data_IF_983930176281
#
_entry.id   IF_983930176281
#
_cell.length_a   1.000
_cell.length_b   1.000
_cell.length_c   1.000
_cell.angle_alpha   90.00
_cell.angle_beta   90.00
_cell.angle_gamma   90.00
#
_symmetry.space_group_name_H-M   'P 1'
#
loop_
_entity.id
_entity.type
_entity.pdbx_description
1 polymer ?
#
# COMPACT_ATOMS: atom_id res chain seq x y z
N UNK A 1 -8.91 -28.13 1.65
CA UNK A 1 -8.41 -26.85 2.47
C UNK A 1 -7.96 -27.22 3.84
N UNK A 2 -7.03 -27.25 4.24
CA UNK A 2 -6.59 -27.21 5.62
C UNK A 2 -7.25 -26.45 6.70
N UNK A 3 -8.79 -27.05 6.94
CA UNK A 3 -9.26 -26.03 8.33
C UNK A 3 -8.54 -26.20 9.01
N UNK A 4 -7.28 -25.46 9.40
CA UNK A 4 -6.92 -25.47 10.70
C UNK A 4 -8.04 -24.47 11.55
N UNK A 5 -8.34 -25.59 12.58
CA UNK A 5 -9.39 -24.78 13.71
C UNK A 5 -8.38 -24.39 15.41
N UNK A 6 -8.91 -23.49 15.68
CA UNK A 6 -8.21 -23.26 17.20
C UNK A 6 -9.39 -23.32 17.54
N UNK A 7 -9.22 -24.23 18.70
CA UNK A 7 -10.20 -25.33 19.84
C UNK A 7 -9.53 -24.21 21.16
N UNK A 8 -10.24 -23.56 22.47
CA UNK A 8 -10.57 -23.10 23.72
C UNK A 8 -10.77 -24.36 24.41
N UNK A 9 -9.83 -24.91 25.11
CA UNK A 9 -9.17 -25.95 25.86
C UNK A 9 -10.70 -25.27 27.37
N UNK A 10 -10.94 -24.14 27.56
CA UNK A 10 -11.78 -24.04 28.57
C UNK A 10 -13.74 -23.71 28.27
N UNK A 11 -13.60 -23.07 27.29
CA UNK A 11 -15.08 -23.99 26.32
C UNK A 11 -15.11 -24.30 25.81
N UNK A 12 -14.90 -25.61 25.16
CA UNK A 12 -14.59 -26.26 24.23
C UNK A 12 -14.90 -26.01 22.92
N UNK A 13 -15.14 -24.70 22.43
CA UNK A 13 -15.77 -23.76 21.07
C UNK A 13 -14.41 -23.90 20.17
N UNK A 14 -14.34 -24.82 19.15
CA UNK A 14 -13.42 -24.67 17.95
C UNK A 14 -14.12 -23.81 16.47
N UNK A 15 -12.96 -22.77 16.27
CA UNK A 15 -13.30 -21.63 15.26
C UNK A 15 -12.44 -21.91 14.15
N UNK A 16 -12.91 -22.08 12.92
CA UNK A 16 -12.36 -22.64 12.00
C UNK A 16 -11.93 -21.04 11.59
N UNK A 17 -10.01 -20.88 11.44
CA UNK A 17 -9.24 -19.96 10.87
C UNK A 17 -8.88 -20.04 9.77
N UNK A 18 -9.20 -19.08 8.73
CA UNK A 18 -8.78 -19.17 7.46
C UNK A 18 -7.44 -18.06 7.41
N UNK A 19 -6.52 -19.11 6.92
CA UNK A 19 -5.14 -18.14 6.58
C UNK A 19 -5.18 -16.82 5.34
N UNK A 20 -6.34 -17.13 4.89
CA UNK A 20 -6.78 -16.49 3.45
C UNK A 20 -8.43 -16.33 3.02
N UNK A 21 -8.66 -15.46 2.86
CA UNK A 21 -9.93 -14.95 2.46
C UNK A 21 -9.98 -15.49 1.06
N UNK A 22 -10.95 -16.48 0.70
CA UNK A 22 -11.78 -16.65 -0.82
C UNK A 22 -12.09 -14.90 -1.68
N UNK A 23 -11.33 -14.61 -1.99
CA UNK A 23 -12.10 -13.33 -2.93
C UNK A 23 -12.63 -13.52 -4.37
N UNK A 24 -13.52 -14.87 -4.55
CA UNK A 24 -14.97 -15.03 -5.74
C UNK A 24 -15.48 -15.42 -4.71
N UNK A 25 -16.95 -14.66 -5.73
CA UNK A 25 -18.34 -15.03 -5.23
C UNK A 25 -18.86 -16.56 -5.24
N UNK A 26 -18.29 -16.86 -6.32
CA UNK A 26 -17.75 -18.23 -6.71
C UNK A 26 -16.59 -19.03 -7.22
N UNK A 27 -16.37 -20.03 -6.77
CA UNK A 27 -15.16 -20.70 -6.62
C UNK A 27 -14.00 -20.85 -5.95
N UNK A 28 -13.18 -21.21 -5.79
CA UNK A 28 -11.87 -21.32 -5.17
C UNK A 28 -10.61 -20.72 -5.41
N UNK A 29 -10.98 -19.23 -5.51
CA UNK A 29 -9.91 -18.04 -5.52
C UNK A 29 -9.43 -17.20 -4.32
N UNK A 30 -7.94 -17.66 -3.93
CA UNK A 30 -7.53 -16.99 -2.71
C UNK A 30 -7.00 -16.00 -2.62
N UNK A 31 -6.60 -15.07 -1.42
CA UNK A 31 -5.90 -13.80 -1.98
C UNK A 31 -4.46 -14.39 -1.81
N UNK A 32 -4.33 -15.47 -1.26
CA UNK A 32 -2.80 -15.70 -1.16
C UNK A 32 -1.82 -16.37 -2.50
N UNK A 33 -3.32 -16.81 -3.30
CA UNK A 33 -2.56 -17.74 -4.90
C UNK A 33 -2.27 -15.91 -5.52
N UNK A 34 -3.13 -14.81 -5.43
CA UNK A 34 -3.20 -13.54 -5.98
C UNK A 34 -1.67 -13.32 -5.42
N UNK A 35 -1.35 -12.65 -4.06
CA UNK A 35 -0.14 -12.45 -3.36
C UNK A 35 1.34 -13.42 -4.07
N UNK A 36 0.83 -14.93 -4.42
CA UNK A 36 2.42 -15.38 -5.31
C UNK A 36 2.18 -15.57 -6.13
N UNK A 37 1.36 -15.00 -7.08
CA UNK A 37 2.16 -14.63 -8.33
C UNK A 37 2.15 -13.39 -8.59
N UNK A 38 1.67 -12.14 -7.97
CA UNK A 38 2.14 -11.03 -8.02
C UNK A 38 3.44 -10.77 -7.66
N UNK A 39 4.03 -11.68 -6.63
CA UNK A 39 5.56 -11.70 -6.29
C UNK A 39 6.24 -12.09 -7.41
N UNK A 40 5.72 -13.46 -7.88
CA UNK A 40 6.68 -14.46 -9.09
C UNK A 40 6.82 -13.23 -10.61
N UNK A 41 5.73 -12.29 -10.41
CA UNK A 41 5.33 -11.22 -12.01
C UNK A 41 7.11 -10.05 -11.22
N UNK A 42 6.68 -9.43 -10.27
CA UNK A 42 7.52 -8.22 -10.04
C UNK A 42 9.02 -8.76 -9.72
N UNK A 43 9.55 -10.12 -9.54
CA UNK A 43 10.64 -10.51 -9.56
C UNK A 43 10.69 -11.20 -10.89
N UNK A 44 10.44 -11.00 -12.01
CA UNK A 44 10.74 -11.34 -13.28
C UNK A 44 10.69 -12.75 -13.73
N UNK A 45 10.60 -13.58 -12.93
CA UNK A 45 10.30 -14.90 -12.50
C UNK A 45 8.95 -16.20 -12.79
N UNK A 46 8.42 -15.43 -12.96
CA UNK A 46 6.90 -15.74 -13.18
C UNK A 46 6.54 -16.97 -13.55
N UNK A 47 5.68 -18.00 -13.87
CA UNK A 47 5.24 -19.05 -13.64
C UNK A 47 6.10 -20.22 -12.91
N UNK A 48 7.35 -20.07 -13.84
CA UNK A 48 8.57 -21.16 -13.76
C UNK A 48 9.07 -20.75 -12.44
N UNK A 49 9.43 -19.96 -12.09
CA UNK A 49 9.71 -19.27 -11.02
C UNK A 49 8.90 -19.86 -9.42
N UNK A 50 7.82 -19.10 -10.08
CA UNK A 50 6.73 -19.91 -9.07
C UNK A 50 6.38 -21.36 -8.54
N UNK A 51 6.48 -21.95 -9.64
CA UNK A 51 6.63 -23.53 -9.63
C UNK A 51 7.95 -24.09 -9.34
N UNK A 52 9.02 -23.58 -9.46
CA UNK A 52 10.26 -24.09 -8.54
C UNK A 52 10.16 -23.43 -6.92
N UNK A 53 9.59 -22.83 -6.99
CA UNK A 53 9.68 -22.21 -5.67
C UNK A 53 8.79 -23.07 -4.55
N UNK A 54 7.61 -23.44 -5.26
CA UNK A 54 6.63 -24.14 -4.61
C UNK A 54 7.31 -26.01 -4.60
N UNK A 55 7.88 -26.19 -5.19
CA UNK A 55 8.17 -27.48 -5.03
C UNK A 55 9.95 -27.36 -4.64
N UNK A 56 10.31 -26.69 -4.07
CA UNK A 56 11.69 -26.38 -2.81
C UNK A 56 10.74 -26.45 -1.80
N UNK A 57 9.64 -25.87 -1.52
CA UNK A 57 8.76 -25.71 -0.33
C UNK A 57 7.93 -26.68 -0.32
N UNK A 58 8.29 -27.81 -0.95
CA UNK A 58 7.41 -29.05 -0.84
C UNK A 58 5.65 -28.31 -0.82
N UNK A 59 5.38 -27.56 -1.48
CA UNK A 59 3.82 -26.60 -1.35
C UNK A 59 2.80 -27.36 -3.02
N UNK A 60 1.86 -27.53 -2.88
CA UNK A 60 1.21 -27.68 -4.52
C UNK A 60 1.13 -26.16 -4.59
N UNK A 61 1.70 -26.02 -6.17
CA UNK A 61 1.62 -25.42 -7.02
C UNK A 61 0.15 -24.58 -7.88
N UNK A 62 0.00 -23.49 -7.91
CA UNK A 62 -1.09 -23.16 -9.03
C UNK A 62 -0.95 -24.10 -10.46
N UNK A 63 -2.36 -24.64 -10.93
CA UNK A 63 -2.16 -24.80 -12.16
C UNK A 63 -1.62 -23.72 -13.42
N UNK A 64 -1.52 -23.58 -14.25
CA UNK A 64 -0.73 -22.65 -15.43
C UNK A 64 -2.34 -21.93 -15.56
N UNK A 65 -3.21 -22.76 -15.92
CA UNK A 65 -4.70 -21.60 -16.27
C UNK A 65 -4.68 -20.48 -14.90
N UNK A 66 -5.21 -21.65 -13.40
CA UNK A 66 -5.14 -20.62 -12.74
C UNK A 66 -4.50 -18.97 -12.37
N UNK A 67 -3.03 -19.50 -12.48
CA UNK A 67 -2.22 -18.87 -12.53
C UNK A 67 -2.23 -17.61 -13.40
N UNK A 68 -2.10 -17.63 -14.38
CA UNK A 68 -2.34 -16.50 -15.85
C UNK A 68 -4.17 -16.12 -15.60
N UNK A 69 -5.32 -17.04 -15.40
CA UNK A 69 -6.65 -15.98 -14.39
C UNK A 69 -5.93 -15.01 -13.29
N UNK A 70 -5.20 -15.15 -12.61
CA UNK A 70 -4.44 -14.19 -11.48
C UNK A 70 -3.62 -13.16 -12.42
N UNK A 71 -2.95 -13.67 -13.20
CA UNK A 71 -2.10 -12.36 -13.77
C UNK A 71 -3.09 -11.13 -14.80
N UNK A 72 -4.07 -11.96 -15.53
CA UNK A 72 -5.37 -11.29 -16.20
C UNK A 72 -5.81 -10.13 -15.43
N UNK A 73 -5.94 -10.51 -14.09
CA UNK A 73 -6.71 -10.01 -13.02
C UNK A 73 -5.93 -8.48 -12.19
N UNK A 74 -4.80 -9.14 -11.88
CA UNK A 74 -3.15 -8.11 -11.95
C UNK A 74 -3.47 -7.20 -13.06
N UNK A 75 -3.26 -7.65 -14.43
CA UNK A 75 -2.91 -7.14 -15.47
C UNK A 75 -4.47 -5.81 -15.27
N UNK A 76 -5.68 -6.48 -15.91
CA UNK A 76 -6.95 -5.22 -15.64
C UNK A 76 -6.74 -4.59 -14.50
N UNK A 77 -6.30 -4.45 -13.67
CA UNK A 77 -5.67 -3.58 -12.28
C UNK A 77 -4.84 -2.33 -12.53
N UNK A 78 -3.72 -3.23 -13.36
CA UNK A 78 -2.71 -2.41 -13.72
C UNK A 78 -3.17 -1.13 -14.97
N UNK A 79 -4.09 -1.81 -16.03
CA UNK A 79 -4.38 -1.05 -17.12
C UNK A 79 -5.74 -0.20 -16.59
N UNK A 80 -6.30 -0.30 -15.13
CA UNK A 80 -6.79 0.98 -14.36
C UNK A 80 -5.95 2.24 -13.86
N UNK A 81 -4.42 1.67 -14.47
CA UNK A 81 -3.82 2.97 -14.00
C UNK A 81 -3.74 3.66 -15.34
N UNK A 82 -4.08 5.04 -15.26
CA UNK A 82 -4.15 5.97 -16.36
C UNK A 82 -2.22 6.32 -16.69
N UNK A 83 -1.62 6.68 -16.15
CA UNK A 83 -0.39 7.50 -16.29
C UNK A 83 0.78 7.07 -14.97
N UNK A 84 1.61 6.70 -15.18
CA UNK A 84 2.80 6.60 -14.17
C UNK A 84 4.35 7.48 -15.07
N UNK A 85 4.91 7.82 -13.72
CA UNK A 85 6.34 8.36 -14.16
C UNK A 85 6.94 7.90 -12.99
N UNK A 86 8.33 7.17 -13.54
CA UNK A 86 9.13 6.55 -12.78
C UNK A 86 10.65 7.53 -12.25
N UNK A 87 10.82 7.77 -11.20
CA UNK A 87 11.81 8.71 -10.78
C UNK A 87 13.02 7.54 -10.39
N UNK A 88 13.98 7.72 -10.96
CA UNK A 88 15.40 7.02 -10.40
C UNK A 88 16.36 7.62 -10.39
N UNK A 89 17.41 7.53 -9.48
CA UNK A 89 19.16 8.13 -8.92
C UNK A 89 19.88 7.06 -9.17
N UNK A 90 19.47 5.87 -9.51
CA UNK A 90 20.26 4.38 -9.82
C UNK A 90 19.98 3.72 -11.02
N UNK A 91 20.82 3.73 -11.93
CA UNK A 91 21.10 2.31 -13.12
C UNK A 91 21.61 1.49 -13.05
N UNK A 92 21.46 0.27 -13.02
CA UNK A 92 22.40 -1.33 -12.60
C UNK A 92 23.29 -1.19 -13.88
N UNK A 93 23.09 -0.85 -14.98
CA UNK A 93 24.07 -0.64 -15.83
C UNK A 93 25.48 0.31 -15.92
N UNK A 94 24.79 1.38 -14.95
CA UNK A 94 25.51 2.54 -15.00
C UNK A 94 26.75 1.66 -13.84
N UNK A 95 26.32 0.98 -12.56
CA UNK A 95 26.93 0.42 -11.71
C UNK A 95 27.58 -0.54 -11.79
N UNK A 96 27.11 -1.78 -13.30
CA UNK A 96 28.44 -2.36 -13.11
C UNK A 96 29.64 -1.64 -14.05
N UNK A 97 28.98 -0.76 -15.10
CA UNK A 97 30.29 0.01 -16.20
C UNK A 97 31.29 0.75 -14.99
N UNK A 98 30.64 1.02 -14.13
CA UNK A 98 31.65 1.96 -12.90
C UNK A 98 32.26 0.65 -12.39
N UNK A 99 32.16 -0.68 -11.96
CA UNK A 99 32.73 -1.41 -11.26
C UNK A 99 33.74 -1.78 -11.99
N UNK A 100 33.58 -2.28 -13.59
CA UNK A 100 34.52 -2.67 -14.21
C UNK A 100 35.64 -1.74 -14.82
N UNK A 101 35.21 -0.37 -15.09
CA UNK A 101 36.93 0.55 -15.33
C UNK A 101 37.53 0.92 -14.35
N UNK A 102 37.41 0.17 -12.81
CA UNK A 102 38.71 0.00 -11.69
C UNK A 102 38.69 1.88 -11.64
N UNK A 103 38.28 2.88 -11.79
CA UNK A 103 38.65 4.01 -11.44
C UNK A 103 39.30 4.86 -12.49
N UNK A 104 39.02 4.22 -13.85
CA UNK A 104 39.17 5.19 -15.07
C UNK A 104 38.30 6.23 -15.39
N UNK A 105 38.08 7.67 -14.86
CA UNK A 105 36.94 8.40 -14.67
C UNK A 105 36.78 8.71 -16.17
N UNK A 106 37.76 8.50 -17.28
CA UNK A 106 37.45 9.26 -18.33
C UNK A 106 36.77 7.76 -19.20
N UNK A 107 36.91 7.03 -19.05
CA UNK A 107 36.90 5.65 -19.89
C UNK A 107 34.90 5.81 -19.54
N UNK A 108 34.92 6.10 -17.82
CA UNK A 108 33.24 5.46 -17.33
C UNK A 108 32.53 7.15 -18.17
N UNK A 109 33.25 8.08 -17.82
CA UNK A 109 32.00 9.28 -18.35
C UNK A 109 31.82 9.31 -20.28
N UNK A 110 32.69 8.92 -21.08
CA UNK A 110 32.56 8.70 -22.39
C UNK A 110 31.47 7.46 -22.94
N UNK A 111 31.57 6.20 -21.93
CA UNK A 111 30.42 5.66 -22.03
C UNK A 111 28.87 6.07 -21.32
N UNK A 112 29.02 6.42 -20.04
CA UNK A 112 27.80 7.45 -19.47
C UNK A 112 27.17 8.16 -20.67
N UNK A 113 27.89 9.16 -21.68
CA UNK A 113 27.49 9.93 -22.11
C UNK A 113 27.15 9.53 -23.49
N UNK A 114 27.37 8.13 -23.92
CA UNK A 114 26.78 7.42 -24.96
C UNK A 114 25.50 6.58 -24.42
N UNK A 115 25.84 6.19 -23.24
CA UNK A 115 24.54 5.11 -22.50
C UNK A 115 23.46 6.51 -22.36
N UNK A 116 23.46 7.80 -21.53
CA UNK A 116 22.33 8.31 -21.53
C UNK A 116 21.54 9.00 -22.84
N UNK A 117 22.38 9.26 -23.69
CA UNK A 117 22.14 9.31 -24.90
C UNK A 117 21.16 8.64 -26.10
N UNK A 118 21.39 7.04 -25.48
CA UNK A 118 20.74 5.95 -26.03
C UNK A 118 19.49 5.99 -25.84
N UNK A 119 19.04 6.51 -24.40
CA UNK A 119 18.11 6.29 -23.62
C UNK A 119 18.21 5.03 -22.62
N UNK A 120 18.93 4.24 -22.79
CA UNK A 120 19.13 3.01 -21.90
C UNK A 120 19.59 3.26 -20.45
N UNK A 121 19.35 4.41 -20.21
CA UNK A 121 19.95 4.88 -18.54
C UNK A 121 18.73 4.86 -17.88
N UNK A 122 18.60 4.46 -16.58
CA UNK A 122 17.19 4.49 -15.74
C UNK A 122 17.25 5.69 -14.69
N UNK A 123 18.67 6.03 -14.82
CA UNK A 123 18.68 7.61 -14.20
C UNK A 123 18.26 9.22 -14.60
N UNK A 124 17.13 9.79 -13.85
CA UNK A 124 16.30 10.23 -14.82
C UNK A 124 16.38 11.68 -13.70
N UNK A 125 16.56 11.18 -12.80
CA UNK A 125 16.70 12.43 -11.27
C UNK A 125 18.22 12.23 -10.58
N UNK A 126 18.86 13.82 -10.48
CA UNK A 126 19.80 14.13 -9.60
C UNK A 126 19.89 14.92 -8.33
N UNK A 127 18.46 15.25 -8.06
CA UNK A 127 18.04 15.79 -6.86
C UNK A 127 18.07 14.76 -5.58
N UNK A 128 17.56 15.60 -4.64
CA UNK A 128 17.79 15.07 -3.10
C UNK A 128 16.76 13.32 -2.91
N UNK A 129 16.94 12.20 -2.33
CA UNK A 129 15.89 10.93 -2.82
C UNK A 129 14.76 11.75 -1.91
N UNK A 130 14.67 12.34 -1.31
CA UNK A 130 12.99 12.84 -0.57
C UNK A 130 11.96 13.97 -1.42
N UNK A 131 13.16 14.75 -2.60
CA UNK A 131 12.44 15.20 -3.79
C UNK A 131 12.24 14.52 -4.55
N UNK A 132 12.11 13.04 -4.96
CA UNK A 132 11.75 12.10 -6.31
C UNK A 132 10.17 12.59 -6.21
N UNK A 133 9.53 12.35 -4.90
CA UNK A 133 8.00 12.10 -5.37
C UNK A 133 7.64 13.63 -5.60
N UNK A 134 8.09 14.53 -5.33
CA UNK A 134 7.65 16.14 -5.79
C UNK A 134 7.88 16.09 -6.94
N UNK A 135 8.80 16.05 -7.89
CA UNK A 135 9.50 16.13 -8.98
C UNK A 135 8.44 15.00 -10.12
N UNK A 136 8.34 13.80 -9.33
CA UNK A 136 7.58 12.95 -10.04
C UNK A 136 6.19 13.15 -10.28
N UNK A 137 5.17 13.88 -8.96
CA UNK A 137 4.28 14.27 -9.37
C UNK A 137 4.04 15.83 -10.07
N UNK A 138 5.34 16.57 -10.30
CA UNK A 138 5.21 17.67 -10.97
C UNK A 138 4.86 16.92 -12.27
N UNK A 139 6.10 16.64 -13.02
CA UNK A 139 5.54 15.53 -14.09
C UNK A 139 4.19 15.21 -14.43
N UNK A 140 3.90 14.15 -13.79
CA UNK A 140 2.67 13.44 -14.08
C UNK A 140 1.21 14.33 -13.57
N UNK A 141 1.14 15.44 -12.68
CA UNK A 141 0.42 16.66 -13.47
C UNK A 141 0.17 17.28 -14.42
N UNK A 142 1.69 17.80 -14.74
CA UNK A 142 1.69 18.87 -15.67
C UNK A 142 1.10 18.34 -17.37
N UNK A 143 1.62 17.04 -17.34
CA UNK A 143 1.47 16.67 -18.44
C UNK A 143 0.13 15.97 -18.87
N UNK A 144 -0.93 16.10 -18.09
CA UNK A 144 -2.07 15.41 -18.05
C UNK A 144 -2.57 15.76 -19.01
N UNK A 145 -2.57 17.01 -19.27
CA UNK A 145 -4.07 17.67 -19.91
C UNK A 145 -3.31 17.57 -21.63
N UNK A 146 -2.27 17.40 -21.84
CA UNK A 146 -1.49 17.12 -23.03
C UNK A 146 -1.37 15.51 -23.30
N UNK A 147 -0.99 14.90 -22.99
CA UNK A 147 -1.15 13.25 -22.82
C UNK A 147 -2.48 12.31 -22.66
N UNK A 148 -3.64 13.28 -21.99
CA UNK A 148 -4.85 12.57 -21.61
C UNK A 148 -6.20 13.60 -22.05
N UNK A 149 -5.84 14.38 -22.23
CA UNK A 149 -6.94 15.69 -21.84
C UNK A 149 -7.97 15.72 -21.01
N UNK A 150 -7.29 15.67 -19.75
CA UNK A 150 -7.80 15.36 -18.22
C UNK A 150 -7.25 16.33 -17.24
N UNK A 151 -8.02 16.26 -16.36
CA UNK A 151 -7.43 17.55 -14.79
C UNK A 151 -7.39 16.35 -13.69
N UNK A 152 -6.33 16.29 -13.13
CA UNK A 152 -6.88 15.41 -12.11
C UNK A 152 -7.06 16.68 -10.47
N UNK A 153 -8.54 16.22 -10.10
CA UNK A 153 -9.06 16.65 -8.79
C UNK A 153 -7.90 16.81 -7.80
N UNK A 154 -8.02 15.63 -7.61
CA UNK A 154 -8.01 14.42 -6.34
C UNK A 154 -6.50 13.84 -6.20
N UNK A 155 -5.40 13.98 -4.68
CA UNK A 155 -4.56 13.93 -4.69
C UNK A 155 -4.22 13.09 -3.03
N UNK A 156 -4.09 11.57 -3.34
CA UNK A 156 -3.97 10.65 -1.86
C UNK A 156 -2.31 10.51 -1.92
N UNK A 157 -2.06 11.13 -0.85
CA UNK A 157 -0.48 11.27 -0.29
C UNK A 157 -0.31 10.87 1.37
N UNK A 158 0.88 10.44 1.46
CA UNK A 158 0.96 10.24 3.06
C UNK A 158 1.00 11.75 3.84
N UNK A 159 0.88 11.59 5.03
CA UNK A 159 0.83 13.21 5.79
C UNK A 159 1.38 13.97 5.10
N UNK A 160 2.41 14.80 5.50
CA UNK A 160 2.84 16.20 5.24
C UNK A 160 3.31 15.51 3.72
N UNK A 161 2.89 16.45 2.99
CA UNK A 161 3.58 15.99 1.48
C UNK A 161 4.35 17.12 0.78
N UNK A 162 5.41 17.45 0.74
CA UNK A 162 5.43 18.36 -0.30
C UNK A 162 5.15 18.22 -1.57
N UNK A 163 4.95 16.87 -2.71
CA UNK A 163 4.74 16.82 -3.47
C UNK A 163 3.20 17.10 -3.58
N UNK A 164 2.05 17.63 -2.45
CA UNK A 164 0.92 17.84 -2.78
C UNK A 164 1.69 19.85 -3.17
N UNK A 165 2.24 20.01 -2.39
CA UNK A 165 2.72 21.72 -2.56
C UNK A 165 2.82 21.69 -4.20
N UNK A 166 3.76 20.90 -4.50
CA UNK A 166 4.08 20.99 -6.19
C UNK A 166 2.91 20.97 -7.13
N UNK A 167 1.76 20.08 -6.61
CA UNK A 167 0.90 19.88 -7.49
C UNK A 167 -0.56 20.95 -6.97
N UNK A 168 -0.62 21.28 -6.17
CA UNK A 168 -2.14 21.81 -5.46
C UNK A 168 -2.79 23.21 -6.68
N UNK A 169 -1.76 23.82 -7.36
CA UNK A 169 -2.01 24.87 -8.10
C UNK A 169 -1.55 24.21 -9.81
N UNK A 170 -1.17 23.25 -9.93
CA UNK A 170 -1.06 22.75 -11.37
C UNK A 170 -2.07 23.10 -12.30
N UNK A 171 -3.25 23.20 -12.25
CA UNK A 171 -4.18 24.36 -12.70
C UNK A 171 -4.80 25.30 -12.80
N UNK A 172 -5.23 26.37 -13.10
CA UNK A 172 -5.06 27.59 -13.62
C UNK A 172 -6.73 28.09 -12.96
N UNK A 173 -7.45 26.88 -12.62
CA UNK A 173 -9.12 27.34 -12.28
C UNK A 173 -9.65 25.61 -11.42
N UNK A 174 -8.58 25.38 -10.74
CA UNK A 174 -8.72 23.54 -10.68
C UNK A 174 -7.62 23.25 -9.48
N UNK A 175 -7.95 23.86 -8.11
CA UNK A 175 -7.08 23.68 -6.81
C UNK A 175 -7.17 21.69 -6.65
N UNK A 176 -6.23 21.22 -6.32
CA UNK A 176 -6.04 20.04 -6.29
C UNK A 176 -6.51 19.43 -4.53
N UNK A 177 -7.23 18.83 -4.70
CA UNK A 177 -7.77 18.45 -3.17
C UNK A 177 -6.82 17.28 -2.71
N UNK A 178 -5.81 17.46 -1.80
CA UNK A 178 -5.46 16.25 -0.63
C UNK A 178 -6.64 15.36 0.05
N UNK A 179 -6.24 14.16 -0.21
CA UNK A 179 -6.62 13.12 0.68
C UNK A 179 -5.23 12.30 1.70
N UNK A 180 -5.62 11.86 3.08
CA UNK A 180 -5.16 11.10 3.06
C UNK A 180 -5.14 9.39 2.83
N UNK A 181 -4.01 8.80 3.01
CA UNK A 181 -3.84 7.33 2.58
C UNK A 181 -4.36 6.80 4.12
N UNK A 182 -4.76 5.57 4.14
CA UNK A 182 -5.42 4.82 4.92
C UNK A 182 -3.98 4.67 6.22
N UNK A 183 -3.20 4.05 5.07
CA UNK A 183 -2.03 3.86 6.46
C UNK A 183 -1.81 5.14 7.80
N UNK A 184 -1.52 6.47 7.07
CA UNK A 184 -1.67 8.31 7.22
C UNK A 184 -2.63 7.82 8.38
N UNK A 185 -4.06 7.95 8.03
CA UNK A 185 -5.16 7.73 9.11
C UNK A 185 -5.08 6.81 10.12
N UNK A 186 -4.24 5.74 9.85
CA UNK A 186 -3.77 4.63 10.89
C UNK A 186 -2.95 5.27 12.21
N UNK A 187 -1.65 5.47 11.87
CA UNK A 187 -0.54 6.41 12.22
C UNK A 187 -1.14 7.80 13.12
N UNK A 188 -1.93 8.35 12.51
CA UNK A 188 -2.78 9.62 13.05
C UNK A 188 -3.27 9.06 14.28
N UNK A 189 -4.19 8.63 14.33
CA UNK A 189 -5.16 7.90 15.40
C UNK A 189 -3.98 7.17 16.53
N UNK A 190 -3.42 6.66 16.34
CA UNK A 190 -3.10 6.25 17.44
C UNK A 190 -1.37 7.17 17.62
N UNK A 191 -1.19 7.74 17.28
CA UNK A 191 -0.65 9.04 17.74
C UNK A 191 -1.04 9.96 18.81
N UNK A 192 -2.59 10.48 18.14
CA UNK A 192 -3.26 11.04 19.18
C UNK A 192 -3.74 9.74 20.92
N UNK A 193 -4.02 8.55 20.05
CA UNK A 193 -4.03 8.24 21.39
C UNK A 193 -2.86 7.86 22.81
N UNK A 194 -1.67 8.42 21.65
CA UNK A 194 -0.31 8.24 22.89
C UNK A 194 -0.20 9.25 23.03
N UNK A 195 -0.79 10.40 22.54
CA UNK A 195 -0.91 11.96 23.39
C UNK A 195 -1.76 11.63 24.36
N UNK A 196 -2.61 11.30 24.30
CA UNK A 196 -3.78 11.67 24.94
C UNK A 196 -3.02 10.42 26.61
N UNK A 197 -2.82 9.42 26.52
CA UNK A 197 -2.22 8.45 27.46
C UNK A 197 -1.12 9.52 28.19
N UNK A 198 -0.70 10.35 27.44
CA UNK A 198 1.05 10.95 28.20
C UNK A 198 0.41 12.50 28.44
N UNK A 199 -0.75 13.16 28.21
CA UNK A 199 -1.20 14.16 28.62
C UNK A 199 -2.34 13.75 29.40
N UNK A 200 -3.13 13.00 29.54
CA UNK A 200 -4.04 12.92 31.21
C UNK A 200 -3.40 12.23 32.33
N UNK A 201 -3.10 13.40 32.87
CA UNK A 201 -2.73 13.17 34.76
C UNK A 201 -3.90 13.56 34.95
N UNK A 202 -4.07 12.30 36.26
CA UNK A 202 -4.75 11.76 37.15
C UNK A 202 -5.74 10.68 36.98
N UNK A 203 -6.56 10.63 37.66
CA UNK A 203 -6.67 9.39 38.07
C UNK A 203 -8.78 9.55 36.91
N UNK A 204 -8.82 8.12 36.00
CA UNK A 204 -10.35 8.23 35.43
C UNK A 204 -11.79 8.37 36.95
N UNK A 205 -12.70 8.06 36.07
CA UNK A 205 -14.43 8.12 37.51
C UNK A 205 -13.98 6.60 38.40
N UNK A 206 -13.13 5.75 38.18
CA UNK A 206 -12.72 4.48 38.60
C UNK A 206 -11.62 4.95 39.78
N UNK A 207 -10.96 5.78 39.43
CA UNK A 207 -9.91 6.03 40.51
C UNK A 207 -8.76 5.31 39.89
N UNK A 208 -8.40 4.86 38.61
CA UNK A 208 -7.05 4.29 37.85
C UNK A 208 -6.58 5.14 36.81
N UNK A 209 -5.43 5.33 36.59
CA UNK A 209 -4.96 5.98 35.74
C UNK A 209 -5.53 5.04 34.29
N UNK A 210 -5.29 6.21 33.35
CA UNK A 210 -5.59 5.72 31.93
C UNK A 210 -4.81 4.54 31.08
N UNK A 211 -3.46 4.41 31.72
CA UNK A 211 -2.97 3.32 30.95
C UNK A 211 -2.61 1.95 32.61
N UNK A 212 -1.98 1.21 32.07
CA UNK A 212 -1.50 0.11 32.66
C UNK A 212 -2.44 -1.54 32.14
N UNK A 213 -1.95 -2.53 33.15
CA UNK A 213 -2.77 -3.46 32.79
C UNK A 213 -4.40 -3.68 32.85
N UNK A 214 -4.91 -4.15 31.60
CA UNK A 214 -6.17 -4.16 31.26
C UNK A 214 -6.92 -2.69 30.96
N UNK A 215 -5.71 -1.18 30.65
CA UNK A 215 -6.25 -0.29 30.47
C UNK A 215 -5.65 0.18 28.83
N UNK A 216 -5.13 1.39 28.63
CA UNK A 216 -4.37 2.03 27.14
C UNK A 216 -3.05 1.67 27.44
N UNK A 217 -2.29 0.68 26.74
CA UNK A 217 -0.95 -0.04 27.05
C UNK A 217 -0.74 0.45 25.26
N UNK A 218 0.44 0.69 25.13
CA UNK A 218 0.89 1.52 23.94
C UNK A 218 0.48 -0.17 22.78
N UNK A 219 0.67 -1.55 23.64
CA UNK A 219 0.33 -2.49 22.60
C UNK A 219 -0.81 -2.66 22.19
N UNK A 220 -2.30 -1.92 23.04
CA UNK A 220 -3.64 -2.24 22.82
C UNK A 220 -3.51 -1.18 21.67
N UNK A 221 -2.88 0.16 21.83
CA UNK A 221 -2.75 1.37 20.87
C UNK A 221 -2.29 0.87 19.35
N UNK A 222 -1.13 0.03 19.31
CA UNK A 222 -0.88 -0.83 18.41
C UNK A 222 -2.05 -1.27 17.79
N UNK A 223 -2.71 -2.16 18.45
CA UNK A 223 -4.06 -2.91 18.24
C UNK A 223 -4.98 -2.29 17.73
N UNK A 224 -5.39 -0.74 18.27
CA UNK A 224 -6.24 -0.08 17.54
C UNK A 224 -6.30 0.53 16.72
N UNK A 225 -4.89 0.39 16.58
CA UNK A 225 -4.19 1.28 15.06
C UNK A 225 -4.52 -0.17 14.11
N UNK A 226 -4.07 -0.99 14.19
CA UNK A 226 -4.21 -2.06 12.82
C UNK A 226 -5.65 -2.33 12.72
N UNK A 227 -6.86 -2.48 13.57
CA UNK A 227 -7.85 -2.67 13.59
C UNK A 227 -9.26 -1.47 12.53
N UNK A 228 -8.22 -0.25 13.45
CA UNK A 228 -8.72 0.86 12.47
C UNK A 228 -8.78 0.79 11.22
N UNK A 229 -7.70 0.79 10.51
CA UNK A 229 -7.21 0.87 9.11
C UNK A 229 -7.99 -0.72 8.63
N UNK A 230 -7.92 -1.47 8.67
CA UNK A 230 -8.89 -2.72 8.52
C UNK A 230 -10.12 -2.96 8.20
N UNK A 231 -10.99 -1.92 9.88
CA UNK A 231 -12.22 -0.98 9.04
C UNK A 231 -12.33 -0.32 8.09
N UNK A 232 -11.87 0.40 7.92
CA UNK A 232 -11.25 1.12 6.44
C UNK A 232 -11.38 0.63 5.20
N UNK A 233 -9.96 -0.44 4.91
CA UNK A 233 -10.19 -1.20 4.18
C UNK A 233 -11.12 -2.20 3.60
N UNK A 234 -11.89 -2.65 4.21
CA UNK A 234 -12.89 -3.52 4.66
C UNK A 234 -14.20 -3.11 3.85
N UNK A 235 -14.12 -1.62 4.41
CA UNK A 235 -15.13 -1.18 4.00
C UNK A 235 -15.61 -0.08 3.15
N UNK A 236 -14.49 -0.52 2.34
CA UNK A 236 -14.42 0.67 1.22
C UNK A 236 -15.31 0.44 -0.19
N UNK A 237 -15.96 1.12 -0.70
CA UNK A 237 -17.10 1.22 -1.97
C UNK A 237 -16.47 1.17 -3.49
N UNK A 238 -16.86 -0.71 -3.80
CA UNK A 238 -16.10 -0.18 -4.94
C UNK A 238 -16.36 0.22 -6.34
N UNK A 239 -18.11 0.69 -6.51
CA UNK A 239 -18.49 1.13 -7.00
C UNK A 239 -18.30 2.82 -7.43
N UNK A 240 -18.09 2.70 -8.90
CA UNK A 240 -17.84 4.60 -9.18
C UNK A 240 -19.16 5.80 -8.96
N UNK A 241 -19.18 6.87 -8.35
CA UNK A 241 -19.94 7.08 -7.83
C UNK A 241 -21.29 6.67 -6.98
N UNK A 242 -21.15 6.45 -5.64
CA UNK A 242 -21.57 5.96 -4.85
C UNK A 242 -22.90 6.86 -4.77
N UNK A 243 -24.13 6.58 -4.29
CA UNK A 243 -24.84 7.30 -3.58
C UNK A 243 -24.46 7.44 -2.03
N UNK A 244 -25.19 8.77 -1.66
CA UNK A 244 -25.25 8.65 -0.55
C UNK A 244 -25.29 7.59 1.19
N UNK A 245 -26.65 6.91 0.42
CA UNK A 245 -26.96 5.95 1.28
C UNK A 245 -25.43 4.98 1.68
N UNK A 246 -25.45 4.82 0.21
CA UNK A 246 -24.29 3.57 0.27
C UNK A 246 -23.03 3.94 0.81
N UNK A 247 -22.67 5.28 0.76
CA UNK A 247 -21.89 5.86 1.61
C UNK A 247 -22.11 5.64 3.38
N UNK A 248 -23.28 6.22 3.69
CA UNK A 248 -24.00 5.98 4.59
C UNK A 248 -23.60 4.72 5.16
N UNK A 249 -24.41 3.50 4.87
CA UNK A 249 -23.81 2.34 5.10
C UNK A 249 -22.53 1.86 5.54
N UNK A 250 -21.61 2.09 4.46
CA UNK A 250 -20.06 1.83 4.69
C UNK A 250 -19.55 2.29 5.85
N UNK A 251 -19.93 3.53 6.65
CA UNK A 251 -19.41 4.23 7.33
C UNK A 251 -19.99 3.51 8.58
N UNK A 252 -21.11 3.11 8.71
CA UNK A 252 -22.42 2.28 9.66
C UNK A 252 -21.41 1.36 9.98
N UNK A 253 -21.06 0.41 8.78
CA UNK A 253 -20.62 -0.79 9.31
C UNK A 253 -19.17 -0.88 9.55
N UNK A 254 -18.29 0.38 9.25
CA UNK A 254 -17.17 0.58 10.02
C UNK A 254 -17.12 1.17 11.33
N UNK A 255 -18.16 2.01 11.64
CA UNK A 255 -18.28 2.14 13.20
C UNK A 255 -18.64 1.28 14.19
N UNK A 256 -19.66 -0.11 13.59
CA UNK A 256 -19.72 -1.23 14.02
C UNK A 256 -18.84 -2.27 14.49
N UNK A 257 -17.65 -2.25 13.44
CA UNK A 257 -16.49 -2.85 13.80
C UNK A 257 -15.74 -2.49 15.17
N UNK A 258 -15.77 -0.97 14.80
CA UNK A 258 -14.86 -0.13 16.32
C UNK A 258 -15.71 -0.37 17.40
N UNK A 259 -16.51 -0.39 17.59
CA UNK A 259 -17.50 -0.40 18.78
C UNK A 259 -17.26 -1.05 19.78
N UNK A 260 -16.94 -2.52 19.51
CA UNK A 260 -15.97 -3.47 20.82
C UNK A 260 -14.60 -3.11 21.17
N UNK A 261 -14.06 -2.07 20.72
CA UNK A 261 -12.66 -1.28 20.62
C UNK A 261 -12.72 0.42 21.34
N UNK A 262 -14.27 0.33 21.40
CA UNK A 262 -14.13 2.04 22.16
C UNK A 262 -14.24 1.57 23.81
N UNK A 263 -13.36 1.81 24.29
CA UNK A 263 -12.82 2.07 25.65
C UNK A 263 -13.71 3.18 26.47
N UNK A 264 -14.93 2.58 26.88
CA UNK A 264 -15.83 3.27 28.06
C UNK A 264 -14.87 4.21 28.70
N UNK A 265 -14.39 5.51 28.36
CA UNK A 265 -13.61 6.54 29.57
C UNK A 265 -14.50 6.54 30.75
#
# INVERSE_FOLDING_TARGET
MSDLSIHCNSCDESTPWQTSPNLAKKGKSFDVNRRAVYHSIETGSGYDGLSSFCAIMNMPCLSRAAYYKQVDVILEALEKVLDYHVMSKSCRKCSLKNSQCEGNVEEFEEWRREHVASGDCDINFEGSSPAMEAEGASVLWNRSIELHNMRYKWMVSDGDSKAFNTVQHAYDDCEVIKLDCVGHVQKRMGKHLMNLKACSKGKLADGKPIGGRGRLTEGKIKQLQRYYGLAIRQNTLTKANPSEREVDIAVYAMKKILLPFSITV
#
